data_IF_095672553733
#
_entry.id   IF_095672553733
#
_cell.length_a   1.000
_cell.length_b   1.000
_cell.length_c   1.000
_cell.angle_alpha   90.00
_cell.angle_beta   90.00
_cell.angle_gamma   90.00
#
_symmetry.space_group_name_H-M   'P 1'
#
loop_
_entity.id
_entity.type
_entity.pdbx_description
1 polymer ?
#
# COMPACT_ATOMS: atom_id res chain seq x y z
N UNK A 1 -13.05 -9.15 10.30
CA UNK A 1 -13.65 -8.85 8.68
C UNK A 1 -14.10 -9.81 7.67
N UNK A 2 -14.82 -10.41 7.52
CA UNK A 2 -14.93 -11.22 6.57
C UNK A 2 -14.19 -11.39 5.32
N UNK A 3 -13.59 -10.08 4.94
CA UNK A 3 -12.88 -10.20 3.02
C UNK A 3 -11.64 -10.75 3.71
N UNK A 4 -11.36 -10.63 5.17
CA UNK A 4 -9.66 -11.03 5.73
C UNK A 4 -9.73 -12.49 5.81
N UNK A 5 -10.85 -13.63 5.80
CA UNK A 5 -10.90 -14.70 5.84
C UNK A 5 -10.95 -15.30 4.37
N UNK A 6 -10.62 -14.19 3.32
CA UNK A 6 -10.62 -14.93 2.20
C UNK A 6 -9.34 -16.12 1.79
N UNK A 7 -9.21 -16.91 1.14
CA UNK A 7 -7.82 -17.69 1.58
C UNK A 7 -7.50 -17.50 0.17
N UNK A 8 -7.83 -16.62 -0.98
CA UNK A 8 -6.91 -16.02 -1.70
C UNK A 8 -6.20 -14.87 -1.03
N UNK A 9 -6.75 -13.84 -0.20
CA UNK A 9 -6.24 -12.79 0.81
C UNK A 9 -5.15 -13.10 1.98
N UNK A 10 -5.48 -13.96 1.91
CA UNK A 10 -4.72 -14.72 3.33
C UNK A 10 -3.59 -15.75 2.77
N UNK A 11 -3.08 -16.21 1.48
CA UNK A 11 -2.41 -16.49 1.20
C UNK A 11 -1.02 -15.36 0.49
N UNK A 12 -2.07 -14.81 -0.30
CA UNK A 12 -1.18 -13.41 -0.70
C UNK A 12 -0.57 -13.09 0.20
N UNK A 13 -1.25 -12.27 1.16
CA UNK A 13 -0.31 -11.47 2.41
C UNK A 13 0.35 -12.57 3.40
N UNK A 14 0.35 -13.38 3.30
CA UNK A 14 1.32 -14.20 3.98
C UNK A 14 2.30 -14.28 3.61
N UNK A 15 2.97 -14.49 2.20
CA UNK A 15 3.69 -14.45 1.50
C UNK A 15 4.57 -13.14 1.98
N UNK A 16 3.95 -11.54 1.43
CA UNK A 16 4.34 -10.69 1.75
C UNK A 16 5.25 -10.60 3.81
N UNK A 17 4.04 -11.16 4.61
CA UNK A 17 4.53 -11.14 5.88
C UNK A 17 5.67 -11.76 5.92
N UNK A 18 5.94 -12.63 5.73
CA UNK A 18 7.28 -13.57 6.07
C UNK A 18 8.15 -12.89 5.62
N UNK A 19 8.00 -12.60 3.85
CA UNK A 19 9.20 -11.75 3.66
C UNK A 19 10.10 -10.85 3.86
N UNK A 20 8.40 -9.98 5.03
CA UNK A 20 9.32 -8.72 5.55
C UNK A 20 9.62 -8.95 7.35
N UNK A 21 9.18 -10.23 7.57
CA UNK A 21 9.91 -10.44 8.96
C UNK A 21 11.40 -10.21 9.30
N UNK A 22 12.18 -10.00 8.09
CA UNK A 22 13.49 -9.33 8.54
C UNK A 22 13.85 -8.27 7.58
N UNK A 23 12.93 -8.02 6.94
CA UNK A 23 12.94 -6.02 6.49
C UNK A 23 12.75 -5.30 7.35
N UNK A 24 13.74 -3.94 6.61
CA UNK A 24 13.98 -3.01 7.42
C UNK A 24 12.48 -2.23 7.55
N UNK A 25 11.82 -2.02 9.13
CA UNK A 25 10.61 -1.52 9.24
C UNK A 25 10.61 -0.29 8.69
N UNK A 26 10.82 0.29 7.88
CA UNK A 26 10.50 1.52 7.78
C UNK A 26 9.33 2.21 8.41
N UNK A 27 9.62 3.38 9.21
CA UNK A 27 7.82 4.37 9.49
C UNK A 27 6.95 4.85 8.40
N UNK A 28 5.52 4.04 8.32
CA UNK A 28 4.59 4.50 7.12
C UNK A 28 4.99 3.61 5.77
N UNK A 29 5.38 2.22 6.20
CA UNK A 29 5.68 1.41 4.98
C UNK A 29 4.16 0.48 4.81
N UNK A 30 3.85 0.29 3.65
CA UNK A 30 2.66 -0.18 3.57
C UNK A 30 3.12 -1.19 2.84
N UNK A 31 1.99 -2.28 3.25
CA UNK A 31 1.95 -3.77 2.28
C UNK A 31 1.24 -3.24 0.97
N UNK A 32 1.65 -3.99 0.34
CA UNK A 32 1.96 -4.09 -1.54
C UNK A 32 1.03 -5.12 -1.60
N UNK A 33 0.94 -6.37 -1.18
CA UNK A 33 0.13 -7.55 -1.57
C UNK A 33 -1.24 -7.37 -1.26
N UNK A 34 -2.19 -8.72 -1.90
CA UNK A 34 -3.64 -8.34 -1.75
C UNK A 34 -4.52 -7.24 -1.74
N UNK A 35 -3.56 -5.91 -2.99
CA UNK A 35 -4.62 -4.87 -2.82
C UNK A 35 -4.61 -4.57 -4.13
N UNK A 36 -5.93 -3.95 -4.53
CA UNK A 36 -7.06 -3.28 -3.70
C UNK A 36 -8.05 -4.08 -3.17
N UNK A 37 -8.36 -4.41 -1.80
CA UNK A 37 -9.60 -5.33 -1.37
C UNK A 37 -10.64 -4.83 -1.67
N UNK A 38 -10.85 -3.13 -1.03
CA UNK A 38 -12.29 -1.87 -1.42
C UNK A 38 -11.89 -1.15 -1.72
N UNK A 39 -12.17 -0.29 -2.28
CA UNK A 39 -12.26 0.97 -3.56
C UNK A 39 -13.15 1.98 -2.76
N UNK A 40 -13.10 2.76 -2.88
CA UNK A 40 -14.30 4.37 -3.09
C UNK A 40 -14.70 4.37 -4.60
N UNK A 41 -15.83 4.74 -5.10
CA UNK A 41 -16.62 4.74 -5.92
C UNK A 41 -15.55 6.40 -6.67
N UNK A 42 -15.21 7.19 -5.60
CA UNK A 42 -14.03 8.29 -5.76
C UNK A 42 -12.62 7.89 -6.50
N UNK A 43 -12.20 6.24 -5.86
CA UNK A 43 -10.95 5.79 -5.97
C UNK A 43 -10.15 6.41 -7.40
N UNK A 44 -10.67 6.32 -8.38
CA UNK A 44 -10.22 6.76 -10.43
C UNK A 44 -9.99 7.79 -10.01
N UNK A 45 -11.26 8.90 -10.07
CA UNK A 45 -10.95 9.93 -9.94
C UNK A 45 -9.93 10.57 -9.04
N UNK A 46 -9.58 9.95 -8.21
CA UNK A 46 -8.59 10.53 -7.05
C UNK A 46 -7.25 9.76 -7.45
N UNK A 47 -6.82 8.95 -8.04
CA UNK A 47 -5.99 8.30 -8.96
C UNK A 47 -5.55 9.36 -9.77
N UNK A 48 -6.27 9.78 -10.81
CA UNK A 48 -6.39 10.15 -11.78
C UNK A 48 -5.53 11.85 -11.45
N UNK A 49 -5.80 12.11 -10.00
CA UNK A 49 -5.29 13.63 -9.47
C UNK A 49 -4.14 13.51 -8.62
N UNK A 50 -3.43 12.77 -8.92
CA UNK A 50 -2.36 11.85 -7.93
C UNK A 50 -2.36 11.80 -6.62
N UNK A 51 -3.22 11.67 -6.56
CA UNK A 51 -3.33 10.63 -4.93
C UNK A 51 -2.64 9.36 -4.81
N UNK A 52 -2.04 9.10 -3.99
CA UNK A 52 -0.88 8.27 -3.51
C UNK A 52 -1.80 7.47 -2.50
N UNK A 53 -2.03 6.08 -2.17
CA UNK A 53 -2.88 5.36 -1.31
C UNK A 53 -2.36 4.51 -0.79
N UNK A 54 -2.52 4.59 0.41
CA UNK A 54 -2.44 3.81 1.61
C UNK A 54 -3.27 2.58 1.94
N UNK A 55 -3.80 1.69 2.65
CA UNK A 55 -4.57 1.01 3.19
C UNK A 55 -4.71 0.66 4.23
N UNK A 56 -6.15 0.79 5.03
CA UNK A 56 -6.79 0.68 6.34
C UNK A 56 -7.78 -0.12 5.98
N UNK A 57 -7.55 -1.35 7.01
CA UNK A 57 -8.72 -2.66 7.31
C UNK A 57 -9.59 -2.93 5.62
N UNK A 58 -8.46 -3.12 4.34
CA UNK A 58 -8.71 -3.20 3.39
C UNK A 58 -9.75 -1.94 2.30
N UNK A 59 -9.39 -0.89 2.62
CA UNK A 59 -9.80 0.01 2.19
C UNK A 59 -8.76 0.69 1.78
N UNK A 60 -8.90 1.54 0.62
CA UNK A 60 -7.85 2.02 0.14
C UNK A 60 -8.16 3.55 0.09
N UNK A 61 -7.33 4.32 0.87
CA UNK A 61 -7.62 5.65 1.63
C UNK A 61 -6.03 6.61 0.75
N UNK A 62 -6.42 7.76 0.01
CA UNK A 62 -5.82 8.60 -0.39
C UNK A 62 -4.59 9.01 0.73
N UNK A 63 -3.55 8.69 1.12
CA UNK A 63 -2.78 9.61 2.02
C UNK A 63 -2.12 11.09 1.95
N UNK A 64 -1.94 11.34 0.37
CA UNK A 64 -1.50 12.61 0.13
C UNK A 64 -1.72 12.81 -1.43
N UNK A 65 -1.85 14.26 -1.48
CA UNK A 65 -1.74 13.71 -3.16
C UNK A 65 -0.69 14.72 -3.73
N UNK A 66 0.16 14.08 -4.83
CA UNK A 66 1.51 14.30 -5.36
C UNK A 66 1.17 15.02 -6.97
N UNK A 67 1.59 16.23 -7.06
CA UNK A 67 1.62 17.07 -8.22
C UNK A 67 2.89 16.21 -9.22
N UNK A 68 3.66 15.87 -8.85
CA UNK A 68 4.77 15.54 -9.53
C UNK A 68 5.68 14.12 -9.33
N UNK A 69 5.36 13.28 -8.17
CA UNK A 69 6.19 12.26 -7.63
C UNK A 69 5.42 11.12 -7.82
N UNK A 70 5.66 10.19 -8.59
CA UNK A 70 5.10 8.49 -8.96
C UNK A 70 4.84 8.30 -7.24
N UNK A 71 3.87 7.42 -7.34
CA UNK A 71 3.48 6.88 -5.89
C UNK A 71 4.16 5.95 -5.78
N UNK A 72 5.46 5.95 -5.28
CA UNK A 72 6.48 4.98 -4.67
C UNK A 72 5.90 5.20 -3.01
N UNK A 73 5.96 4.08 -2.37
CA UNK A 73 6.20 4.40 -0.97
C UNK A 73 7.40 5.32 -0.11
N UNK A 74 6.98 5.81 0.53
CA UNK A 74 7.82 6.45 1.14
C UNK A 74 9.68 6.14 1.51
N UNK A 75 9.62 4.91 1.84
CA UNK A 75 10.53 4.11 1.63
C UNK A 75 11.93 4.13 0.77
N UNK A 76 11.47 4.26 -0.82
CA UNK A 76 12.27 4.06 -2.09
C UNK A 76 12.64 5.17 -1.67
N UNK A 77 12.44 6.60 -1.26
CA UNK A 77 13.20 7.48 -1.45
C UNK A 77 14.12 8.06 -0.50
N UNK A 78 14.44 7.73 0.55
CA UNK A 78 15.47 8.02 1.38
C UNK A 78 16.83 6.23 1.42
N UNK A 79 16.34 5.49 0.75
CA UNK A 79 17.20 4.16 0.84
C UNK A 79 18.13 4.41 -0.64
N UNK A 80 17.95 5.87 -1.57
CA UNK A 80 18.42 6.29 -2.46
C UNK A 80 19.55 7.30 -2.36
N UNK A 81 19.47 8.20 -1.05
CA UNK A 81 20.18 9.37 -0.65
C UNK A 81 21.49 8.27 0.24
N UNK A 82 21.56 7.21 0.54
CA UNK A 82 22.32 6.76 1.30
C UNK A 82 23.33 5.54 0.48
N UNK A 83 23.23 5.49 -1.06
CA UNK A 83 24.70 4.73 -2.23
C UNK A 83 25.07 5.86 -3.10
#
# INVERSE_FOLDING_TARGET
>A
MPFQSNQRYLHDRTKEALGLLYAMHWPYRQVESARPVRVSMLHDRLKAVGACFGEVSGWERPNWFGKRVPCQPMVQLWASELV
#
